data_IF_694054196611
#
_entry.id   IF_694054196611
#
_cell.length_a   1.000
_cell.length_b   1.000
_cell.length_c   1.000
_cell.angle_alpha   90.00
_cell.angle_beta   90.00
_cell.angle_gamma   90.00
#
_symmetry.space_group_name_H-M   'P 1'
#
loop_
_entity.id
_entity.type
_entity.pdbx_description
1 polymer ?
#
# COMPACT_ATOMS: atom_id res chain seq x y z
N UNK A 1 26.88 24.70 18.87
CA UNK A 1 26.13 24.21 20.13
C UNK A 1 24.82 23.08 19.17
N UNK A 2 25.13 21.65 19.50
CA UNK A 2 24.28 20.75 19.22
C UNK A 2 23.09 20.59 20.12
N UNK A 3 21.82 20.15 19.20
CA UNK A 3 20.85 19.98 20.01
C UNK A 3 20.63 18.60 19.16
N UNK A 4 20.59 17.88 20.63
CA UNK A 4 20.16 16.28 20.15
C UNK A 4 18.91 16.19 20.93
N UNK A 5 18.20 15.36 20.17
CA UNK A 5 16.96 14.77 20.81
C UNK A 5 17.16 13.31 20.47
N UNK A 6 17.72 12.66 22.01
CA UNK A 6 17.35 11.05 21.97
C UNK A 6 16.21 11.03 22.72
N UNK A 7 15.04 10.13 22.15
CA UNK A 7 13.64 9.66 23.16
C UNK A 7 14.47 7.80 22.65
N UNK A 8 15.02 6.83 22.73
CA UNK A 8 15.11 5.86 22.34
C UNK A 8 14.10 5.00 23.17
N UNK A 9 13.06 4.01 22.68
CA UNK A 9 12.14 3.18 23.14
C UNK A 9 13.53 1.36 22.23
N UNK A 10 13.41 0.82 23.68
CA UNK A 10 14.45 -0.26 23.36
C UNK A 10 13.68 -1.17 22.73
N UNK A 11 14.10 -2.04 21.56
CA UNK A 11 13.41 -3.22 21.24
C UNK A 11 12.61 -3.47 19.40
N UNK A 12 12.96 -2.98 18.68
CA UNK A 12 12.87 -4.06 17.08
C UNK A 12 13.74 -2.71 16.32
N UNK A 13 14.87 -3.27 15.92
CA UNK A 13 15.77 -2.58 14.93
C UNK A 13 15.29 -2.71 13.75
N UNK A 14 14.57 -2.33 12.89
CA UNK A 14 14.37 -2.50 11.54
C UNK A 14 15.41 -2.08 10.87
N UNK A 15 16.09 -2.62 10.01
CA UNK A 15 17.45 -2.54 8.83
C UNK A 15 17.11 -1.53 8.44
N UNK A 16 17.24 -0.31 8.65
CA UNK A 16 17.41 1.56 7.74
C UNK A 16 18.64 1.23 7.67
N UNK A 17 19.53 0.95 6.57
CA UNK A 17 20.10 1.89 5.78
C UNK A 17 21.42 2.71 6.51
N UNK A 18 22.37 2.18 6.26
CA UNK A 18 23.61 3.32 6.43
C UNK A 18 24.51 3.51 5.02
N UNK A 19 23.74 4.21 4.55
CA UNK A 19 24.54 4.33 3.53
C UNK A 19 24.73 5.82 3.27
N UNK A 20 25.80 6.52 3.07
CA UNK A 20 25.82 8.22 3.03
C UNK A 20 24.86 8.29 1.75
N UNK A 21 23.64 9.01 2.28
CA UNK A 21 23.12 9.66 1.27
C UNK A 21 23.72 11.46 1.54
N UNK A 22 23.51 11.90 -0.03
CA UNK A 22 23.66 13.52 0.33
C UNK A 22 22.52 14.11 1.07
N UNK A 23 22.50 15.15 2.11
CA UNK A 23 21.89 15.74 2.91
C UNK A 23 21.02 16.72 1.82
N UNK A 24 21.37 16.55 0.46
CA UNK A 24 20.45 18.18 -0.64
C UNK A 24 19.25 16.75 -1.35
N UNK A 25 19.73 15.57 -1.30
CA UNK A 25 18.87 14.59 -2.19
C UNK A 25 17.79 14.28 -0.99
N UNK A 26 17.89 14.29 0.54
CA UNK A 26 16.90 14.40 1.14
C UNK A 26 16.15 15.53 1.13
N UNK A 27 16.63 16.72 1.54
CA UNK A 27 16.07 17.61 0.97
C UNK A 27 14.99 18.09 0.08
N UNK A 28 15.59 17.64 -1.06
CA UNK A 28 14.83 17.27 -2.21
C UNK A 28 13.58 17.02 -2.33
N UNK A 29 13.78 15.33 -1.73
CA UNK A 29 12.56 14.60 -1.65
C UNK A 29 12.03 15.09 -0.85
N UNK A 30 12.07 15.70 0.28
CA UNK A 30 11.30 15.94 1.17
C UNK A 30 10.37 17.06 0.78
N UNK A 31 11.16 18.42 -0.28
CA UNK A 31 10.55 19.23 -0.47
C UNK A 31 9.20 18.90 -1.98
N UNK A 32 9.78 17.66 -2.67
CA UNK A 32 8.80 17.17 -3.47
C UNK A 32 7.74 16.83 -2.92
N UNK A 33 7.32 16.14 -1.57
CA UNK A 33 6.06 16.03 -1.54
C UNK A 33 6.29 16.09 0.32
N UNK A 34 5.79 16.68 1.10
CA UNK A 34 5.24 16.70 2.63
C UNK A 34 4.43 15.31 3.11
N UNK A 35 4.28 14.35 2.21
CA UNK A 35 2.98 14.12 2.54
C UNK A 35 3.75 12.62 2.81
N UNK A 36 4.05 12.06 3.58
CA UNK A 36 4.37 10.52 3.76
C UNK A 36 3.33 9.30 4.01
N UNK A 37 3.26 8.38 3.58
CA UNK A 37 2.37 6.78 3.63
C UNK A 37 2.74 6.24 4.69
N UNK A 38 4.02 5.77 4.98
CA UNK A 38 4.74 5.39 5.80
C UNK A 38 4.05 4.79 7.54
N UNK A 39 3.38 6.18 7.65
CA UNK A 39 2.85 6.36 9.00
C UNK A 39 1.54 5.15 9.26
N UNK A 40 0.89 5.50 7.77
CA UNK A 40 -0.54 4.69 7.55
C UNK A 40 -0.19 3.40 7.50
N UNK A 41 1.14 3.03 6.49
CA UNK A 41 1.12 1.52 6.58
C UNK A 41 1.66 0.98 7.81
N UNK A 42 2.24 1.74 8.45
CA UNK A 42 2.39 0.98 9.81
C UNK A 42 1.52 0.57 10.59
N UNK A 43 0.75 1.72 10.74
CA UNK A 43 -0.84 1.40 11.11
C UNK A 43 -1.92 0.33 10.72
N UNK A 44 -1.51 0.35 9.91
CA UNK A 44 -2.57 -0.63 9.10
C UNK A 44 -1.41 -2.20 8.78
N UNK A 45 -0.14 -2.39 9.18
CA UNK A 45 0.58 -3.33 9.38
C UNK A 45 0.47 -3.77 10.86
N UNK A 46 0.49 -2.93 11.94
CA UNK A 46 0.25 -3.21 13.44
C UNK A 46 -1.65 -3.63 13.80
N UNK A 47 -2.61 -3.07 12.61
CA UNK A 47 -3.63 -3.83 13.09
C UNK A 47 -3.79 -5.13 12.05
N UNK A 48 -3.04 -5.77 11.42
CA UNK A 48 -3.40 -6.74 10.77
C UNK A 48 -3.29 -7.70 11.87
N UNK A 49 -4.19 -9.02 12.01
CA UNK A 49 -3.91 -10.17 12.74
C UNK A 49 -2.53 -11.01 11.85
N UNK A 50 -1.60 -11.49 12.57
CA UNK A 50 -0.63 -11.67 11.86
C UNK A 50 -0.99 -13.39 11.36
N UNK A 51 -0.50 -13.24 10.17
CA UNK A 51 -0.98 -14.44 9.30
C UNK A 51 -2.30 -14.59 8.83
N UNK A 52 -3.16 -13.62 8.86
CA UNK A 52 -4.28 -13.69 7.86
C UNK A 52 -3.96 -12.99 6.78
N UNK A 53 -4.95 -13.34 5.54
CA UNK A 53 -4.87 -12.76 4.20
C UNK A 53 -4.08 -13.28 3.14
N UNK A 54 -3.02 -13.81 3.73
CA UNK A 54 -2.07 -14.40 2.95
C UNK A 54 -2.70 -15.72 1.70
N UNK A 55 -3.68 -15.74 1.68
CA UNK A 55 -3.99 -16.49 0.97
C UNK A 55 -3.90 -15.94 -0.39
N UNK A 56 -4.45 -14.70 -0.48
CA UNK A 56 -4.64 -13.80 -1.46
C UNK A 56 -2.70 -13.93 -2.23
N UNK A 57 -1.84 -14.05 -1.48
CA UNK A 57 -0.75 -14.12 -2.64
C UNK A 57 0.02 -15.76 -3.03
N UNK A 58 -1.63 -16.73 -2.67
CA UNK A 58 -1.21 -17.64 -3.21
C UNK A 58 -1.85 -18.01 -4.75
N UNK A 59 -2.65 -17.21 -4.96
CA UNK A 59 -3.68 -16.85 -6.09
C UNK A 59 -3.44 -16.63 -7.42
N UNK A 60 -3.64 -17.64 -8.31
CA UNK A 60 -3.18 -17.23 -10.34
C UNK A 60 -3.25 -16.29 -10.12
N UNK A 61 -4.24 -14.85 -9.81
CA UNK A 61 -4.47 -13.94 -10.37
C UNK A 61 -3.36 -12.87 -9.45
N UNK A 62 -3.31 -13.15 -8.25
CA UNK A 62 -1.77 -12.35 -7.88
C UNK A 62 -0.43 -13.15 -8.22
N UNK A 63 -0.40 -14.27 -8.87
CA UNK A 63 0.90 -14.71 -8.92
C UNK A 63 1.02 -14.11 -10.67
N UNK A 64 0.12 -14.05 -11.26
CA UNK A 64 -0.41 -13.40 -12.72
C UNK A 64 0.16 -12.20 -13.03
N UNK A 65 -0.69 -11.22 -11.82
CA UNK A 65 0.10 -9.55 -12.05
C UNK A 65 1.33 -10.00 -11.21
N UNK A 66 1.92 -10.54 -10.78
CA UNK A 66 3.46 -10.15 -9.99
C UNK A 66 4.34 -10.20 -11.15
N UNK A 67 4.34 -11.61 -11.86
CA UNK A 67 5.22 -11.63 -13.01
C UNK A 67 4.89 -11.12 -14.41
N UNK A 68 4.15 -10.61 -14.59
CA UNK A 68 3.96 -10.17 -16.45
C UNK A 68 3.65 -8.92 -15.87
N UNK A 69 4.40 -8.07 -16.84
CA UNK A 69 4.38 -6.78 -17.18
C UNK A 69 3.18 -5.95 -17.84
N UNK A 70 3.15 -4.99 -16.94
CA UNK A 70 2.01 -3.78 -17.29
C UNK A 70 0.81 -4.65 -17.04
N UNK A 71 0.63 -5.22 -16.00
CA UNK A 71 -0.51 -5.48 -15.42
C UNK A 71 -1.74 -4.53 -14.33
N UNK A 72 -2.76 -4.66 -15.02
CA UNK A 72 -3.52 -4.47 -13.27
C UNK A 72 -4.05 -5.49 -12.41
N UNK A 73 -4.36 -5.69 -11.51
CA UNK A 73 -4.78 -6.21 -10.57
C UNK A 73 -5.95 -5.60 -10.08
N UNK A 74 -7.61 -5.78 -9.84
CA UNK A 74 -8.48 -5.50 -9.34
C UNK A 74 -9.14 -6.40 -8.51
N UNK A 75 -8.94 -5.16 -7.16
CA UNK A 75 -8.99 -6.05 -5.91
C UNK A 75 -10.37 -5.68 -5.03
N UNK A 76 -11.34 -6.04 -5.80
CA UNK A 76 -12.79 -5.50 -4.97
C UNK A 76 -13.66 -6.65 -3.89
N UNK A 77 -14.30 -5.81 -2.76
CA UNK A 77 -14.65 -6.38 -1.79
C UNK A 77 -15.83 -5.86 -1.25
N UNK A 78 -16.50 -6.47 -0.26
CA UNK A 78 -17.50 -5.79 0.51
C UNK A 78 -16.62 -4.90 1.85
N UNK A 79 -17.55 -3.99 1.91
CA UNK A 79 -17.54 -3.22 3.20
C UNK A 79 -16.79 -4.46 4.46
N UNK A 80 -16.10 -4.08 5.64
CA UNK A 80 -15.69 -4.54 6.39
C UNK A 80 -14.70 -6.15 5.86
N UNK A 81 -14.92 -6.30 4.53
CA UNK A 81 -13.99 -7.38 3.74
C UNK A 81 -12.57 -7.80 4.43
N UNK A 82 -12.05 -6.62 4.59
CA UNK A 82 -10.28 -6.84 5.14
C UNK A 82 -9.23 -6.45 3.69
N UNK A 83 -10.33 -5.33 3.30
CA UNK A 83 -9.77 -4.94 1.61
C UNK A 83 -7.89 -3.78 2.29
N UNK A 84 -8.09 -3.03 3.71
CA UNK A 84 -7.46 -2.35 3.56
C UNK A 84 -6.05 -3.12 4.47
N UNK A 85 -6.33 -4.23 5.03
CA UNK A 85 -5.52 -5.00 5.71
C UNK A 85 -4.64 -5.45 3.91
N UNK A 86 -4.97 -6.26 3.06
CA UNK A 86 -4.62 -6.80 2.15
C UNK A 86 -3.10 -5.82 1.41
N UNK A 87 -3.63 -4.77 1.25
CA UNK A 87 -2.65 -3.71 0.68
C UNK A 87 -1.33 -3.72 1.41
N UNK A 88 -1.15 -3.76 2.89
CA UNK A 88 0.13 -3.49 3.61
C UNK A 88 0.69 -5.36 3.38
N UNK A 89 0.21 -6.46 3.29
CA UNK A 89 0.14 -7.47 2.99
C UNK A 89 1.05 -7.64 1.68
N UNK A 90 0.77 -7.23 0.58
CA UNK A 90 1.03 -6.81 -0.94
C UNK A 90 2.35 -5.69 -0.55
N UNK A 91 2.63 -4.88 -0.36
CA UNK A 91 3.37 -3.82 0.12
C UNK A 91 4.64 -4.42 0.61
N UNK A 92 4.39 -5.10 1.79
CA UNK A 92 5.67 -6.24 2.44
C UNK A 92 6.13 -7.08 1.80
N UNK A 93 4.86 -8.07 1.48
CA UNK A 93 5.51 -8.84 0.12
C UNK A 93 6.47 -8.47 -1.21
N UNK A 94 6.23 -7.06 -1.66
CA UNK A 94 6.61 -6.91 -2.40
C UNK A 94 8.47 -6.70 -2.11
N UNK A 95 8.03 -5.73 -1.18
CA UNK A 95 9.50 -5.46 -0.33
C UNK A 95 10.30 -6.50 -0.02
N UNK A 96 9.70 -7.52 0.61
CA UNK A 96 10.51 -8.66 0.96
C UNK A 96 11.04 -9.54 -0.17
N UNK A 97 10.35 -9.82 -1.34
CA UNK A 97 10.84 -10.13 -2.32
C UNK A 97 11.75 -9.51 -3.02
N UNK A 98 11.75 -7.98 -3.51
CA UNK A 98 12.60 -7.47 -3.99
C UNK A 98 13.64 -6.50 -3.40
N UNK A 99 14.02 -6.98 -1.91
CA UNK A 99 14.93 -6.20 -1.30
C UNK A 99 16.62 -6.28 -1.67
N UNK A 100 16.83 -7.29 -2.51
CA UNK A 100 18.10 -6.89 -3.32
C UNK A 100 18.29 -6.74 -4.48
N UNK A 101 17.00 -6.24 -4.91
CA UNK A 101 16.47 -5.22 -6.08
C UNK A 101 17.02 -4.27 -6.63
N UNK A 102 17.22 -3.30 -6.73
CA UNK A 102 17.55 -1.90 -7.07
C UNK A 102 16.64 -1.51 -8.47
N UNK A 103 16.95 -2.60 -9.18
CA UNK A 103 16.06 -2.02 -10.46
C UNK A 103 14.37 -2.44 -10.67
N UNK A 104 14.29 -2.69 -9.29
CA UNK A 104 12.75 -2.66 -8.81
C UNK A 104 12.16 -1.70 -8.36
N UNK A 105 11.17 -0.76 -8.46
CA UNK A 105 10.73 0.10 -7.92
C UNK A 105 9.17 -0.10 -7.62
N UNK A 106 8.69 0.17 -5.94
CA UNK A 106 7.78 0.04 -5.22
C UNK A 106 7.69 1.29 -4.64
N UNK A 107 5.85 1.45 -4.66
CA UNK A 107 5.54 2.65 -3.66
C UNK A 107 3.79 2.33 -3.70
N UNK A 108 3.37 3.07 -3.07
CA UNK A 108 2.19 2.84 -2.47
C UNK A 108 1.36 4.43 -1.68
N UNK A 109 -0.10 4.36 -2.01
CA UNK A 109 -1.14 5.16 -1.49
C UNK A 109 -2.14 4.50 -1.16
N UNK A 110 -2.41 5.30 0.07
CA UNK A 110 -3.55 4.53 1.30
C UNK A 110 -4.69 5.89 0.95
N UNK A 111 -5.75 5.51 0.11
CA UNK A 111 -6.75 6.95 0.22
C UNK A 111 -7.76 6.88 1.34
N UNK A 112 -8.25 8.01 1.69
CA UNK A 112 -8.72 8.02 3.14
C UNK A 112 -9.67 9.40 2.72
N UNK A 113 -10.85 8.97 2.79
CA UNK A 113 -11.94 10.05 2.69
C UNK A 113 -11.82 11.28 3.82
N UNK A 114 -11.30 11.25 4.72
CA UNK A 114 -10.73 11.91 5.87
C UNK A 114 -9.96 13.24 5.61
N UNK A 115 -8.85 12.94 4.53
CA UNK A 115 -7.58 13.71 4.22
C UNK A 115 -8.09 14.63 2.98
N UNK A 116 -9.25 14.18 2.44
CA UNK A 116 -9.28 15.22 1.22
C UNK A 116 -8.11 16.25 0.81
N UNK A 117 -8.18 17.11 1.97
CA UNK A 117 -7.28 18.31 1.26
C UNK A 117 -5.58 17.69 0.97
N UNK A 118 -5.08 16.65 1.50
CA UNK A 118 -4.07 16.32 1.43
C UNK A 118 -4.02 15.66 0.31
N UNK A 119 -5.12 15.14 -0.47
CA UNK A 119 -5.06 14.13 -1.32
C UNK A 119 -5.51 14.94 -2.52
N UNK A 120 -4.74 15.56 -3.46
CA UNK A 120 -4.89 16.24 -4.81
C UNK A 120 -3.82 15.25 -5.74
N UNK A 121 -3.94 15.35 -6.63
CA UNK A 121 -3.76 14.49 -7.54
C UNK A 121 -2.45 14.93 -7.94
N UNK A 122 -1.74 15.71 -7.64
CA UNK A 122 -0.14 16.17 -7.69
C UNK A 122 0.40 15.76 -6.34
N UNK A 123 -0.37 16.14 -5.50
CA UNK A 123 0.55 15.85 -4.06
C UNK A 123 0.71 14.36 -4.09
N UNK A 124 -0.27 13.55 -4.42
CA UNK A 124 -0.24 11.90 -4.77
C UNK A 124 0.86 11.27 -5.46
N UNK A 125 0.88 12.02 -6.89
CA UNK A 125 1.53 12.05 -7.80
C UNK A 125 3.49 12.27 -7.18
N UNK A 126 3.25 12.67 -6.64
CA UNK A 126 4.99 13.63 -5.87
C UNK A 126 5.01 12.76 -4.66
N UNK A 127 4.35 12.30 -4.03
CA UNK A 127 4.66 10.92 -2.95
C UNK A 127 4.90 9.80 -3.61
N UNK A 128 4.13 9.52 -4.71
CA UNK A 128 4.44 8.17 -5.16
C UNK A 128 5.97 8.51 -5.77
N UNK A 129 6.62 9.86 -6.74
CA UNK A 129 7.93 9.91 -7.53
C UNK A 129 9.06 9.69 -5.87
N UNK A 130 8.62 11.01 -5.04
CA UNK A 130 9.27 10.91 -3.70
C UNK A 130 9.57 9.22 -3.27
N UNK A 131 8.88 8.39 -3.45
CA UNK A 131 8.87 7.02 -2.39
C UNK A 131 9.68 6.06 -3.57
N UNK A 132 10.05 6.49 -5.11
CA UNK A 132 10.70 5.46 -6.19
C UNK A 132 12.06 6.47 -6.04
N UNK A 133 12.06 7.79 -5.82
CA UNK A 133 13.49 8.09 -6.19
C UNK A 133 14.50 7.86 -4.70
N UNK A 134 13.36 7.72 -3.23
CA UNK A 134 14.31 7.41 -2.17
C UNK A 134 14.83 5.86 -2.75
N UNK A 135 14.61 4.99 -3.46
CA UNK A 135 14.82 3.67 -3.41
C UNK A 135 16.22 3.82 -4.44
N UNK A 136 16.42 4.61 -5.21
CA UNK A 136 17.52 5.23 -5.91
C UNK A 136 17.69 6.28 -5.97
N UNK A 137 18.68 6.48 -4.38
CA UNK A 137 18.73 8.09 -4.63
C UNK A 137 20.17 8.85 -4.74
N UNK A 138 20.89 7.69 -5.72
CA UNK A 138 22.41 7.61 -6.28
C UNK A 138 22.29 8.22 -7.42
N UNK A 139 21.31 8.22 -8.34
CA UNK A 139 20.65 8.76 -9.81
C UNK A 139 19.20 9.66 -9.83
N UNK A 140 19.31 10.89 -8.84
CA UNK A 140 18.00 11.30 -9.02
C UNK A 140 17.74 11.94 -10.89
N UNK A 141 19.15 12.11 -11.55
CA UNK A 141 19.24 12.40 -12.82
C UNK A 141 18.52 11.64 -14.14
N UNK A 142 18.43 10.39 -13.31
CA UNK A 142 17.58 9.29 -14.67
C UNK A 142 17.41 7.96 -13.39
N UNK A 143 16.09 7.98 -12.59
CA UNK A 143 15.60 7.27 -12.08
C UNK A 143 15.16 6.15 -13.02
N UNK A 144 15.55 5.01 -13.67
CA UNK A 144 15.38 4.07 -14.34
C UNK A 144 15.00 2.53 -13.57
N UNK A 145 13.82 2.03 -13.88
CA UNK A 145 13.52 1.03 -13.18
C UNK A 145 12.92 -0.27 -14.14
N UNK A 146 12.92 -1.68 -14.20
CA UNK A 146 12.93 -2.51 -15.30
C UNK A 146 11.18 -2.62 -15.01
N UNK A 147 11.15 -2.56 -13.71
CA UNK A 147 9.85 -2.73 -13.39
C UNK A 147 9.14 -1.85 -12.05
N UNK A 148 8.16 -1.43 -12.02
CA UNK A 148 7.51 -0.57 -11.04
C UNK A 148 6.49 -1.60 -10.02
N UNK A 149 6.13 -1.00 -9.02
CA UNK A 149 4.90 -1.38 -8.33
C UNK A 149 3.86 -0.46 -7.38
N UNK A 150 2.83 -0.26 -8.02
CA UNK A 150 2.29 1.04 -7.63
C UNK A 150 0.88 0.65 -7.03
N UNK A 151 1.20 0.18 -5.34
CA UNK A 151 0.02 -0.12 -4.74
C UNK A 151 -1.04 1.25 -4.57
N UNK A 152 -2.32 0.93 -4.74
CA UNK A 152 -3.44 1.81 -4.08
C UNK A 152 -4.45 0.55 -3.43
N UNK A 153 -4.50 1.32 -1.89
CA UNK A 153 -5.52 1.24 -1.31
C UNK A 153 -6.96 2.04 -1.11
N UNK A 154 -8.10 1.07 -1.17
CA UNK A 154 -9.30 1.97 -0.95
C UNK A 154 -9.63 3.09 -2.17
N UNK A 155 -9.22 2.85 -3.24
CA UNK A 155 -9.56 3.57 -4.56
C UNK A 155 -11.05 4.34 -4.65
N UNK A 156 -11.76 3.79 -4.03
CA UNK A 156 -13.53 4.24 -4.15
C UNK A 156 -13.50 5.83 -2.88
N UNK A 157 -12.85 5.52 -2.02
CA UNK A 157 -12.74 6.82 -0.96
C UNK A 157 -11.68 7.94 -1.63
N UNK A 158 -11.49 7.91 -3.22
CA UNK A 158 -11.41 8.87 -3.47
C UNK A 158 -12.32 9.93 -4.22
N UNK A 159 -12.39 10.89 -2.96
CA UNK A 159 -13.44 11.72 -2.98
C UNK A 159 -13.39 12.87 -3.46
N UNK A 160 -12.51 13.31 -4.39
CA UNK A 160 -12.00 15.05 -4.82
C UNK A 160 -12.80 15.76 -6.01
N UNK A 161 -13.58 16.79 -5.14
CA UNK A 161 -14.96 17.51 -5.55
C UNK A 161 -14.55 17.91 -7.04
N UNK A 162 -13.76 17.91 -7.58
CA UNK A 162 -13.20 17.99 -9.17
C UNK A 162 -12.88 17.36 -10.22
N UNK A 163 -13.38 16.12 -10.02
CA UNK A 163 -12.61 14.92 -11.06
C UNK A 163 -11.23 14.65 -11.30
N UNK A 164 -10.55 15.08 -10.17
CA UNK A 164 -9.07 14.37 -9.83
C UNK A 164 -8.48 12.70 -9.86
N UNK A 165 -9.87 12.48 -9.37
CA UNK A 165 -9.44 10.51 -9.37
C UNK A 165 -9.25 10.16 -10.66
N UNK A 166 -10.47 10.90 -11.88
CA UNK A 166 -9.88 10.68 -13.01
C UNK A 166 -8.31 11.03 -13.82
N UNK A 167 -8.07 11.80 -13.13
CA UNK A 167 -6.85 12.43 -13.13
C UNK A 167 -5.80 11.66 -12.68
N UNK A 168 -5.69 11.31 -11.60
CA UNK A 168 -5.03 10.30 -10.88
C UNK A 168 -4.79 8.98 -11.99
N UNK A 169 -5.91 8.52 -12.05
CA UNK A 169 -5.75 7.24 -12.99
C UNK A 169 -5.39 7.46 -14.50
N UNK A 170 -5.55 8.70 -15.01
CA UNK A 170 -5.58 8.76 -16.09
C UNK A 170 -3.88 8.74 -16.18
N UNK A 171 -3.24 9.57 -15.23
CA UNK A 171 -1.60 9.90 -15.24
C UNK A 171 -0.85 8.32 -15.01
N UNK A 172 -1.71 7.64 -14.01
CA UNK A 172 -1.37 6.59 -13.98
C UNK A 172 -1.00 5.40 -14.97
N UNK A 173 -2.33 5.32 -16.06
CA UNK A 173 -2.36 4.54 -16.90
C UNK A 173 -1.37 5.18 -17.76
N UNK A 174 -1.37 6.46 -18.26
CA UNK A 174 -0.24 6.86 -19.40
C UNK A 174 1.35 6.71 -18.90
N UNK A 175 1.36 6.51 -17.37
CA UNK A 175 2.44 5.73 -16.79
C UNK A 175 2.77 4.28 -17.21
N UNK A 176 1.56 3.55 -17.09
CA UNK A 176 1.71 2.03 -17.56
C UNK A 176 1.91 1.52 -19.12
N UNK A 177 1.53 3.01 -20.03
CA UNK A 177 1.57 2.78 -21.13
C UNK A 177 3.27 2.82 -21.28
N UNK A 178 3.80 3.71 -20.93
CA UNK A 178 5.29 4.48 -20.97
C UNK A 178 6.26 3.85 -20.39
N UNK A 179 5.65 3.30 -19.19
CA UNK A 179 6.59 2.20 -17.99
C UNK A 179 6.18 0.95 -17.76
N UNK A 180 6.81 -0.01 -17.38
CA UNK A 180 6.75 -1.24 -17.02
C UNK A 180 6.21 -1.10 -15.36
N UNK A 181 4.84 -1.08 -15.75
CA UNK A 181 4.26 -0.48 -14.07
C UNK A 181 3.13 -1.41 -14.08
N UNK A 182 2.81 -2.24 -12.64
CA UNK A 182 1.75 -3.51 -12.29
C UNK A 182 1.10 -2.59 -11.31
N UNK A 183 -0.29 -2.33 -11.71
CA UNK A 183 -0.92 -1.37 -10.75
C UNK A 183 -2.41 -3.07 -9.68
N UNK A 184 -1.69 -2.90 -7.99
CA UNK A 184 -3.07 -3.48 -7.63
C UNK A 184 -3.43 -2.41 -6.75
N UNK A 185 -5.07 -2.55 -7.01
CA UNK A 185 -5.75 -1.58 -6.35
C UNK A 185 -6.88 -2.40 -5.75
N UNK A 186 -7.08 -1.44 -4.50
CA UNK A 186 -8.93 -2.38 -3.69
C UNK A 186 -9.52 -1.22 -3.78
N UNK A 187 -10.63 -1.50 -3.80
CA UNK A 187 -11.70 -0.83 -3.92
C UNK A 187 -13.47 -1.69 -3.31
N UNK A 188 -14.37 -0.96 -3.38
CA UNK A 188 -15.33 -1.54 -3.41
C UNK A 188 -15.81 -1.74 -4.44
N UNK A 189 -16.77 -2.61 -4.70
CA UNK A 189 -17.45 -2.48 -6.18
C UNK A 189 -17.95 -1.24 -6.60
N UNK A 190 -17.57 -0.90 -7.73
CA UNK A 190 -17.96 0.07 -8.17
C UNK A 190 -18.21 0.30 -9.93
N UNK A 191 -19.52 0.52 -10.39
CA UNK A 191 -19.70 0.54 -11.62
C UNK A 191 -18.95 1.36 -12.51
N UNK A 192 -18.95 2.57 -12.58
CA UNK A 192 -17.78 3.37 -12.90
C UNK A 192 -16.32 2.99 -13.07
N UNK A 193 -15.98 1.77 -12.42
CA UNK A 193 -14.28 1.75 -12.75
C UNK A 193 -13.95 0.99 -13.34
N UNK A 194 -14.96 0.54 -14.46
CA UNK A 194 -15.27 -0.39 -15.58
C UNK A 194 -14.07 -0.03 -16.75
N UNK A 195 -13.46 1.52 -16.61
CA UNK A 195 -12.46 1.43 -18.02
C UNK A 195 -10.68 0.84 -17.49
N UNK A 196 -10.40 1.14 -16.19
CA UNK A 196 -9.78 0.68 -15.77
C UNK A 196 -9.31 -0.62 -15.42
N UNK A 197 -10.15 -1.14 -15.07
CA UNK A 197 -10.25 -2.95 -14.63
C UNK A 197 -11.26 -3.93 -15.54
N UNK A 198 -11.77 -3.59 -16.77
CA UNK A 198 -12.33 -3.80 -17.60
C UNK A 198 -11.45 -5.01 -18.37
N UNK A 199 -12.10 -6.32 -18.35
CA UNK A 199 -10.73 -7.45 -18.97
C UNK A 199 -9.15 -7.73 -18.06
N UNK A 200 -9.53 -6.97 -16.87
CA UNK A 200 -7.91 -7.07 -15.85
C UNK A 200 -8.46 -8.60 -15.42
N UNK A 201 -6.96 -8.96 -14.92
CA UNK A 201 -7.43 -9.66 -13.58
C UNK A 201 -7.64 -9.44 -12.36
N UNK A 202 -9.05 -10.20 -11.88
CA UNK A 202 -9.73 -9.49 -10.25
C UNK A 202 -9.23 -10.88 -9.65
N UNK A 203 -8.93 -10.25 -7.99
CA UNK A 203 -8.96 -10.89 -7.33
C UNK A 203 -10.01 -10.31 -5.62
N UNK A 204 -11.01 -11.16 -5.65
CA UNK A 204 -11.82 -10.92 -4.86
C UNK A 204 -11.57 -10.70 -3.94
N UNK A 205 -11.66 -10.21 -2.32
CA UNK A 205 -11.42 -9.72 -1.09
C UNK A 205 -12.75 -10.48 -0.44
N UNK A 206 -12.72 -11.70 0.18
CA UNK A 206 -13.51 -11.76 0.92
C UNK A 206 -13.10 -12.31 2.56
N UNK A 207 -14.09 -11.98 3.33
CA UNK A 207 -13.53 -12.21 4.95
C UNK A 207 -14.10 -13.97 4.61
N UNK A 208 -12.78 -14.93 5.12
CA UNK A 208 -12.42 -15.94 5.02
C UNK A 208 -12.80 -16.22 6.75
N UNK A 209 -13.35 -17.55 6.46
CA UNK A 209 -13.67 -17.83 7.70
C UNK A 209 -12.62 -18.78 8.81
N UNK A 210 -11.45 -18.73 7.77
CA UNK A 210 -10.02 -19.12 9.10
C UNK A 210 -9.53 -17.93 9.34
N UNK A 211 -9.36 -16.47 8.40
CA UNK A 211 -8.61 -15.38 8.97
C UNK A 211 -9.76 -14.71 10.38
N UNK A 212 -11.55 -14.70 9.98
CA UNK A 212 -12.37 -14.34 10.77
C UNK A 212 -11.17 -14.83 12.35
N UNK A 213 -11.64 -16.55 11.84
CA UNK A 213 -11.91 -17.36 13.30
C UNK A 213 -9.81 -16.95 14.41
N UNK A 214 -9.20 -16.36 13.13
CA UNK A 214 -7.70 -16.28 13.94
C UNK A 214 -7.84 -14.66 14.83
N UNK A 215 -8.39 -14.13 13.98
CA UNK A 215 -8.53 -12.18 14.15
C UNK A 215 -9.54 -12.59 15.49
N UNK A 216 -10.58 -13.67 15.92
CA UNK A 216 -11.58 -13.25 16.78
C UNK A 216 -10.71 -14.37 17.99
N UNK A 217 -9.75 -15.16 18.12
CA UNK A 217 -8.98 -15.93 18.56
C UNK A 217 -7.98 -15.01 19.44
N UNK A 218 -7.33 -14.10 18.92
CA UNK A 218 -6.47 -13.31 18.82
C UNK A 218 -6.91 -11.60 20.16
N UNK A 219 -8.10 -11.60 19.52
CA UNK A 219 -9.21 -10.72 20.30
C UNK A 219 -9.87 -11.04 21.34
N UNK A 220 -10.47 -12.03 21.50
CA UNK A 220 -11.03 -13.13 22.66
C UNK A 220 -10.37 -12.74 23.95
N UNK A 221 -9.45 -12.73 24.26
CA UNK A 221 -8.40 -12.18 25.32
C UNK A 221 -8.89 -10.58 25.56
N UNK A 222 -9.06 -9.76 24.55
CA UNK A 222 -9.36 -8.58 25.24
C UNK A 222 -10.78 -7.86 25.29
N UNK A 223 -11.63 -8.86 25.13
CA UNK A 223 -13.12 -9.19 25.22
C UNK A 223 -13.44 -9.10 26.65
N UNK A 224 -14.56 -7.98 27.05
CA UNK A 224 -15.02 -8.36 28.74
C UNK A 224 -15.50 -9.51 28.86
N UNK A 225 -15.34 -9.96 29.97
CA UNK A 225 -15.81 -11.48 30.24
C UNK A 225 -17.23 -11.54 30.63
N UNK A 226 -18.16 -10.48 30.15
CA UNK A 226 -19.45 -10.57 29.62
C UNK A 226 -19.62 -11.59 28.82
N UNK A 227 -19.13 -11.65 27.72
CA UNK A 227 -18.73 -12.33 26.27
C UNK A 227 -18.25 -13.90 26.37
N UNK A 228 -17.10 -13.85 27.14
CA UNK A 228 -16.94 -15.28 27.33
C UNK A 228 -18.28 -16.01 28.12
N UNK A 229 -19.02 -15.54 29.05
CA UNK A 229 -19.91 -16.67 29.49
C UNK A 229 -20.93 -16.89 28.39
N UNK A 230 -21.52 -16.06 27.18
CA UNK A 230 -22.04 -16.06 26.15
C UNK A 230 -21.64 -17.70 25.27
N UNK A 231 -20.00 -17.84 25.22
CA UNK A 231 -19.34 -18.51 24.62
C UNK A 231 -19.34 -19.82 24.93
N UNK A 232 -19.62 -19.89 26.28
CA UNK A 232 -19.55 -21.20 27.14
C UNK A 232 -20.92 -21.55 27.75
N UNK A 233 -21.82 -21.27 27.23
CA UNK A 233 -23.29 -21.30 27.62
C UNK A 233 -24.15 -21.73 26.45
N UNK A 234 -23.84 -22.31 25.41
CA UNK A 234 -24.02 -23.15 24.11
C UNK A 234 -23.54 -24.64 24.08
#
# INVERSE_FOLDING_TARGET
>A
MSFGFGVGIPGQQTPLVEYCENEETRTILTWLSPISHAPQHSDYRDRREPGTGKWALATPEFRSWLMSPKQTLYCPGAPGAGKTILAPIVVDELFLRYRSSDNVGIAYVYCNYKRQQEQQSAQILASLIQQLAYRKPSSLETIKFEQIFIVIDALDEFQMQDGSRNRVLHEISAIQVSHNVNLPATSRDIPDATALFNGQPVLEINAREEDIVKYLKSHMIRLPSFVEKIAQGA
#
